data_IF_272436168073
#
_entry.id   IF_272436168073
#
_cell.length_a   1.000
_cell.length_b   1.000
_cell.length_c   1.000
_cell.angle_alpha   90.00
_cell.angle_beta   90.00
_cell.angle_gamma   90.00
#
_symmetry.space_group_name_H-M   'P 1'
#
loop_
_entity.id
_entity.type
_entity.pdbx_description
1 polymer ?
#
# COMPACT_ATOMS: atom_id res chain seq x y z
N UNK A 1 -0.97 6.84 13.46
CA UNK A 1 0.28 7.35 13.53
C UNK A 1 0.15 8.85 13.32
N UNK A 2 -0.91 9.52 12.30
CA UNK A 2 -1.18 10.98 12.00
C UNK A 2 -1.90 11.35 13.45
N UNK A 3 -2.78 10.54 14.51
CA UNK A 3 -3.57 10.84 15.71
C UNK A 3 -2.14 10.90 16.60
N UNK A 4 -1.56 10.23 16.76
CA UNK A 4 -0.38 10.69 18.26
C UNK A 4 0.24 11.79 18.01
N UNK A 5 0.39 12.25 16.37
CA UNK A 5 1.39 13.41 15.81
C UNK A 5 -0.02 14.64 16.12
N UNK A 6 -0.96 14.61 15.73
CA UNK A 6 -1.69 15.53 15.78
C UNK A 6 -2.40 16.03 17.18
N UNK A 7 -2.61 14.70 18.23
CA UNK A 7 -2.68 14.94 19.50
C UNK A 7 -1.11 14.65 20.52
N UNK A 8 -0.18 15.73 19.51
CA UNK A 8 0.74 15.93 20.41
C UNK A 8 1.58 14.62 21.74
N UNK A 9 1.23 13.82 20.95
CA UNK A 9 1.96 12.39 21.73
C UNK A 9 3.15 12.23 20.98
N UNK A 10 3.10 12.50 19.89
CA UNK A 10 4.83 12.48 19.54
C UNK A 10 4.98 13.37 18.33
N UNK A 11 6.16 13.95 18.51
CA UNK A 11 6.74 15.83 17.44
C UNK A 11 6.38 15.17 15.91
N UNK A 12 6.83 14.09 15.71
CA UNK A 12 6.53 13.36 14.17
C UNK A 12 6.35 11.95 14.05
N UNK A 13 6.00 11.22 13.10
CA UNK A 13 5.54 10.12 12.85
C UNK A 13 5.60 9.70 10.84
N UNK A 14 6.24 8.33 10.63
CA UNK A 14 6.17 7.55 9.84
C UNK A 14 4.77 6.95 9.10
N UNK A 15 4.31 7.33 8.53
CA UNK A 15 3.40 7.16 7.68
C UNK A 15 3.27 6.58 6.26
N UNK A 16 2.20 5.37 5.53
CA UNK A 16 2.49 5.18 4.36
C UNK A 16 1.83 6.25 3.73
N UNK A 17 2.03 6.70 2.52
CA UNK A 17 1.99 7.79 1.76
C UNK A 17 0.62 7.50 1.21
N UNK A 18 0.15 6.38 0.80
CA UNK A 18 -1.60 5.96 0.47
C UNK A 18 -2.13 6.03 1.69
N UNK A 19 -2.13 6.10 2.73
CA UNK A 19 -2.56 5.72 3.92
C UNK A 19 -3.72 7.07 4.84
N UNK A 20 -1.85 8.28 4.36
CA UNK A 20 -2.33 9.66 4.25
C UNK A 20 -2.61 10.37 3.60
N UNK A 21 -2.60 9.85 2.36
CA UNK A 21 -3.76 10.42 1.30
C UNK A 21 -4.49 9.75 1.44
N UNK A 22 -5.38 8.62 1.63
CA UNK A 22 -6.46 8.65 1.48
C UNK A 22 -7.43 9.18 3.17
N UNK A 23 -6.37 9.42 3.90
CA UNK A 23 -7.58 9.80 5.23
C UNK A 23 -7.66 11.60 4.57
N UNK A 24 -6.87 12.28 4.00
CA UNK A 24 -6.97 13.53 3.63
C UNK A 24 -7.85 13.40 2.72
N UNK A 25 -8.58 12.40 2.03
CA UNK A 25 -9.17 12.62 0.85
C UNK A 25 -10.60 12.08 1.32
N UNK A 26 -10.71 11.73 2.49
CA UNK A 26 -11.93 11.18 3.64
C UNK A 26 -11.93 12.61 4.49
N UNK A 27 -11.51 13.55 4.55
CA UNK A 27 -11.81 14.29 5.53
C UNK A 27 -11.26 14.29 7.12
N UNK A 28 -10.19 13.45 7.07
CA UNK A 28 -9.73 12.98 8.25
C UNK A 28 -9.47 14.11 9.34
N UNK A 29 -9.67 14.43 10.75
CA UNK A 29 -9.19 15.59 11.30
C UNK A 29 -7.81 15.32 11.69
N UNK A 30 -6.94 14.24 11.86
CA UNK A 30 -5.39 13.94 12.31
C UNK A 30 -4.91 14.34 11.02
N UNK A 31 -5.43 14.18 9.76
CA UNK A 31 -4.24 15.11 9.07
C UNK A 31 -4.54 16.17 8.57
N UNK A 32 -5.53 17.18 9.18
CA UNK A 32 -5.53 18.38 8.55
C UNK A 32 -4.88 19.25 10.08
N UNK A 33 -4.19 18.85 11.22
CA UNK A 33 -3.67 18.88 11.95
C UNK A 33 -2.35 18.50 11.66
N UNK A 34 -1.94 18.34 10.61
CA UNK A 34 -0.31 17.60 10.59
C UNK A 34 0.20 17.74 9.33
N UNK A 35 1.55 18.10 9.35
CA UNK A 35 1.84 18.37 7.38
C UNK A 35 2.65 17.21 7.15
N UNK A 36 3.03 17.28 5.69
CA UNK A 36 4.22 16.01 5.37
C UNK A 36 5.58 17.03 5.39
N UNK A 37 6.50 17.35 6.21
CA UNK A 37 8.18 17.63 6.11
C UNK A 37 8.87 16.74 5.46
N UNK A 38 8.66 15.73 4.60
CA UNK A 38 9.72 14.67 3.89
C UNK A 38 8.61 13.73 3.72
N UNK A 39 9.34 13.32 2.52
CA UNK A 39 8.95 12.43 1.58
C UNK A 39 9.83 11.33 0.66
N UNK A 40 9.93 10.21 1.06
CA UNK A 40 10.92 9.01 0.87
C UNK A 40 10.39 8.83 -1.08
N UNK A 41 11.54 8.31 -1.43
CA UNK A 41 10.95 7.32 -2.85
C UNK A 41 10.29 6.45 -2.88
N UNK A 42 9.78 6.43 -4.31
CA UNK A 42 8.53 5.13 -4.42
C UNK A 42 8.91 4.06 -4.25
N UNK A 43 8.22 3.31 -3.27
CA UNK A 43 8.47 1.80 -3.35
C UNK A 43 7.44 1.27 -3.64
N UNK A 44 7.26 0.20 -4.22
CA UNK A 44 6.42 -1.22 -4.85
C UNK A 44 5.25 -1.01 -3.94
N UNK A 45 3.99 -0.92 -4.50
CA UNK A 45 2.68 -1.04 -3.71
C UNK A 45 2.42 -2.22 -2.73
N UNK A 46 2.46 -2.73 -1.70
CA UNK A 46 1.59 -3.69 -1.32
C UNK A 46 1.07 -4.91 -2.19
N UNK A 47 1.76 -5.83 -2.35
CA UNK A 47 1.29 -6.77 -3.20
C UNK A 47 0.42 -7.92 -2.22
N UNK A 48 -0.69 -8.31 -3.12
CA UNK A 48 -1.52 -9.65 -3.34
C UNK A 48 -0.71 -11.01 -3.77
N UNK A 49 -0.49 -11.72 -2.70
CA UNK A 49 0.40 -12.90 -3.38
C UNK A 49 -0.44 -14.44 -3.13
N UNK A 50 -0.08 -15.32 -3.08
CA UNK A 50 -0.45 -16.74 -3.35
C UNK A 50 0.89 -17.71 -3.01
N UNK A 51 0.56 -18.90 -2.66
CA UNK A 51 1.73 -19.92 -2.00
C UNK A 51 2.10 -20.19 -3.65
N UNK A 52 3.50 -20.34 -3.72
CA UNK A 52 3.91 -21.15 -4.50
C UNK A 52 3.61 -22.65 -4.62
N UNK A 53 2.80 -23.13 -5.86
CA UNK A 53 2.56 -24.38 -6.47
C UNK A 53 1.01 -24.02 -6.22
N UNK A 54 0.50 -23.14 -5.59
CA UNK A 54 -1.03 -23.37 -5.35
C UNK A 54 -1.86 -23.96 -6.24
N UNK A 55 -2.64 -24.74 -6.29
CA UNK A 55 -3.71 -25.71 -7.75
C UNK A 55 -5.10 -25.11 -7.15
N UNK A 56 -5.08 -24.43 -6.24
CA UNK A 56 -6.55 -23.32 -6.09
C UNK A 56 -7.35 -23.41 -7.22
N UNK A 57 -8.43 -24.36 -8.12
CA UNK A 57 -9.18 -24.09 -9.03
C UNK A 57 -9.63 -22.61 -9.29
N UNK A 58 -9.93 -21.39 -7.94
CA UNK A 58 -10.68 -20.59 -8.14
C UNK A 58 -9.42 -19.23 -8.22
N UNK A 59 -7.93 -19.41 -8.51
CA UNK A 59 -7.28 -18.70 -8.33
C UNK A 59 -6.83 -17.60 -9.88
N UNK A 60 -7.30 -18.18 -10.86
CA UNK A 60 -7.26 -17.88 -11.83
C UNK A 60 -8.56 -16.57 -12.70
N UNK A 61 -9.89 -16.85 -11.96
CA UNK A 61 -11.10 -16.61 -11.48
C UNK A 61 -10.96 -15.23 -10.61
N UNK A 62 -10.19 -15.47 -9.60
CA UNK A 62 -9.88 -14.21 -8.78
C UNK A 62 -8.93 -13.28 -9.50
N UNK A 63 -7.60 -13.89 -10.23
CA UNK A 63 -7.10 -13.52 -10.70
C UNK A 63 -7.41 -12.01 -11.70
N UNK A 64 -8.48 -12.52 -13.14
CA UNK A 64 -9.17 -12.16 -13.57
C UNK A 64 -10.29 -11.05 -13.14
N UNK A 65 -10.85 -11.47 -12.00
CA UNK A 65 -11.72 -10.50 -11.32
C UNK A 65 -11.23 -9.29 -10.91
N UNK A 66 -9.79 -9.32 -9.91
CA UNK A 66 -9.15 -8.29 -9.79
C UNK A 66 -8.57 -7.47 -10.94
N UNK A 67 -7.94 -7.98 -12.00
CA UNK A 67 -7.14 -7.40 -13.21
C UNK A 67 -8.20 -6.29 -13.91
N UNK A 68 -9.96 -7.19 -13.94
CA UNK A 68 -10.97 -6.62 -14.53
C UNK A 68 -11.83 -5.87 -13.95
N UNK A 69 -11.46 -5.10 -12.41
CA UNK A 69 -12.28 -4.45 -11.32
C UNK A 69 -12.39 -3.03 -11.83
N UNK A 70 -11.65 -2.27 -12.70
CA UNK A 70 -11.71 -0.97 -13.54
C UNK A 70 -12.58 -1.13 -14.34
N UNK A 71 -12.80 -2.23 -15.00
CA UNK A 71 -14.27 -2.29 -16.42
C UNK A 71 -15.62 -2.54 -15.69
N UNK A 72 -15.60 -2.64 -14.62
CA UNK A 72 -16.99 -3.43 -13.96
C UNK A 72 -17.09 -2.49 -12.93
N UNK A 73 -18.51 -1.96 -12.86
CA UNK A 73 -19.18 -0.59 -12.04
C UNK A 73 -19.02 -0.76 -10.59
N UNK A 74 -19.50 -1.87 -10.37
CA UNK A 74 -19.10 -2.66 -9.22
C UNK A 74 -17.80 -2.37 -8.45
N UNK A 75 -16.68 -2.59 -9.25
CA UNK A 75 -15.00 -3.18 -9.30
C UNK A 75 -14.69 -1.65 -8.99
N UNK A 76 -15.17 -0.58 -9.68
CA UNK A 76 -14.83 0.89 -9.68
C UNK A 76 -15.41 1.54 -8.47
N UNK A 77 -16.62 1.15 -8.01
CA UNK A 77 -17.15 1.62 -6.51
C UNK A 77 -16.33 1.36 -5.16
N UNK A 78 -15.75 -0.11 -5.45
CA UNK A 78 -14.74 -1.04 -4.20
C UNK A 78 -13.40 0.00 -4.72
N UNK A 79 -13.09 0.11 -5.76
CA UNK A 79 -11.24 0.78 -5.75
C UNK A 79 -11.53 2.13 -5.70
N UNK A 80 -13.13 2.88 -5.56
CA UNK A 80 -12.62 4.46 -5.09
C UNK A 80 -13.09 4.21 -3.41
N UNK A 81 -13.66 3.21 -3.23
CA UNK A 81 -14.08 3.46 -1.69
C UNK A 81 -12.67 2.84 -1.03
N UNK A 82 -11.45 2.11 -1.63
CA UNK A 82 -10.36 1.71 -1.17
C UNK A 82 -9.36 3.20 -1.71
N UNK A 83 -9.35 3.90 -2.49
CA UNK A 83 -9.11 5.18 -2.88
C UNK A 83 -7.38 4.45 -3.88
N UNK A 84 -8.21 3.27 -4.97
CA UNK A 84 -7.25 2.41 -5.41
C UNK A 84 -7.97 2.74 -7.02
N UNK A 85 -6.74 2.62 -8.15
CA UNK A 85 -6.99 3.12 -9.36
C UNK A 85 -7.25 1.08 -10.45
N UNK A 86 -7.31 0.53 -9.48
CA UNK A 86 -7.35 -1.17 -10.00
C UNK A 86 -6.21 -2.01 -9.72
N UNK A 87 -5.57 -3.22 -10.07
CA UNK A 87 -4.43 -4.00 -10.05
C UNK A 87 -4.00 -4.37 -11.26
N UNK A 88 -2.65 -4.19 -11.38
CA UNK A 88 -1.76 -4.79 -12.36
C UNK A 88 -0.96 -6.38 -12.01
N UNK A 89 -0.66 -6.77 -13.00
CA UNK A 89 0.45 -8.01 -13.20
C UNK A 89 1.96 -7.51 -12.11
N UNK A 90 1.81 -8.12 -10.78
CA UNK A 90 3.23 -7.91 -10.25
C UNK A 90 4.12 -8.94 -10.43
N UNK A 91 5.38 -8.51 -10.02
CA UNK A 91 6.47 -9.18 -10.14
C UNK A 91 7.43 -8.61 -9.27
N UNK A 92 8.43 -9.88 -9.10
CA UNK A 92 9.41 -9.54 -8.22
C UNK A 92 10.54 -8.25 -8.10
N UNK A 93 10.89 -7.96 -9.06
CA UNK A 93 11.64 -6.94 -9.53
C UNK A 93 11.23 -5.34 -8.80
N UNK A 94 9.91 -5.24 -8.98
CA UNK A 94 8.62 -4.54 -8.66
C UNK A 94 9.73 -3.96 -6.92
N UNK A 95 9.86 -4.89 -6.17
CA UNK A 95 10.18 -4.84 -4.49
C UNK A 95 11.43 -4.83 -4.87
N UNK A 96 12.36 -4.54 -5.62
CA UNK A 96 13.70 -4.95 -5.40
C UNK A 96 14.60 -3.24 -4.31
N UNK A 97 13.85 -2.34 -4.65
CA UNK A 97 14.62 -1.22 -3.94
C UNK A 97 14.34 -1.22 -2.46
N UNK A 98 12.76 -2.04 -2.33
CA UNK A 98 12.38 -2.37 -0.95
C UNK A 98 13.85 -3.76 -0.06
N UNK A 99 13.84 -4.66 -0.93
CA UNK A 99 14.79 -5.82 -1.15
C UNK A 99 16.31 -5.06 -0.17
N UNK A 100 16.71 -3.96 -1.31
CA UNK A 100 17.93 -3.15 -1.08
C UNK A 100 18.10 -2.34 0.41
N UNK A 101 16.52 -1.71 0.54
CA UNK A 101 16.66 -0.96 1.84
C UNK A 101 16.92 -1.79 3.04
N UNK A 102 15.82 -2.80 2.80
CA UNK A 102 15.84 -4.03 4.28
C UNK A 102 17.49 -4.73 4.35
N UNK A 103 17.86 -4.74 3.18
CA UNK A 103 19.94 -5.38 3.47
C UNK A 103 20.26 -4.46 3.97
N UNK A 104 20.63 -3.48 4.37
CA UNK A 104 20.80 -2.06 4.90
C UNK A 104 20.28 -1.89 6.65
N UNK A 105 19.48 -2.71 6.69
CA UNK A 105 18.95 -2.48 8.41
C UNK A 105 18.67 -4.06 8.83
N UNK A 106 19.75 -3.81 10.24
CA UNK A 106 19.99 -4.87 11.00
C UNK A 106 18.52 -5.32 11.40
N UNK A 107 18.45 -6.56 11.44
CA UNK A 107 17.16 -7.60 11.46
C UNK A 107 15.73 -7.25 11.06
N UNK A 108 15.63 -6.69 9.61
CA UNK A 108 14.93 -6.72 8.91
C UNK A 108 14.22 -8.31 8.44
N UNK A 109 15.12 -9.07 8.64
CA UNK A 109 14.58 -10.77 7.93
C UNK A 109 14.96 -10.75 6.94
N UNK A 110 15.00 -10.25 6.09
CA UNK A 110 15.78 -10.36 5.09
C UNK A 110 17.18 -10.46 4.52
N UNK A 111 17.67 -11.74 4.04
CA UNK A 111 19.18 -12.23 4.16
C UNK A 111 20.46 -11.16 3.42
N UNK A 112 20.89 -10.95 3.77
CA UNK A 112 22.15 -9.99 2.88
C UNK A 112 22.53 -10.75 1.63
#
# INVERSE_FOLDING_TARGET
>A
VAEAVAAQLADAGSIDGYVWDTMRRQGMHAVSQTEVVWQSERFGFPPLVSKRGNRNPYREGLRQALFGMAQDPAGVELLTALNLSGFTPGGAHMYDSIRKQARSVAASGVGV
#
